data_IF_399268415126
#
_entry.id   IF_399268415126
#
_cell.length_a   1.000
_cell.length_b   1.000
_cell.length_c   1.000
_cell.angle_alpha   90.00
_cell.angle_beta   90.00
_cell.angle_gamma   90.00
#
_symmetry.space_group_name_H-M   'P 1'
#
loop_
_entity.id
_entity.type
_entity.pdbx_description
1 polymer ?
#
# COMPACT_ATOMS: atom_id res chain seq x y z
N UNK A 1 12.73 3.00 31.61
CA UNK A 1 11.49 3.49 30.85
C UNK A 1 10.81 2.65 29.51
N UNK A 2 10.08 1.45 30.34
CA UNK A 2 10.04 0.45 29.52
C UNK A 2 8.91 0.03 28.37
N UNK A 3 8.30 1.10 27.71
CA UNK A 3 7.57 0.90 26.76
C UNK A 3 6.20 0.49 27.34
N UNK A 4 5.76 0.26 28.38
CA UNK A 4 4.74 -0.08 28.66
C UNK A 4 3.31 0.55 29.00
N UNK A 5 2.20 -0.11 27.88
CA UNK A 5 0.98 0.48 27.91
C UNK A 5 0.10 0.71 28.71
N UNK A 6 0.28 1.95 29.24
CA UNK A 6 -0.75 2.18 30.55
C UNK A 6 -2.41 2.23 30.13
N UNK A 7 -3.07 1.11 30.33
CA UNK A 7 -4.54 0.97 29.46
C UNK A 7 -4.79 1.74 31.20
N UNK A 8 -6.29 2.47 30.64
CA UNK A 8 -6.81 2.51 31.46
C UNK A 8 -7.99 1.16 31.84
N UNK A 9 -8.65 1.03 33.22
CA UNK A 9 -9.62 0.22 33.24
C UNK A 9 -10.66 0.04 32.31
N UNK A 10 -10.99 -1.10 32.03
CA UNK A 10 -12.36 -0.89 30.87
C UNK A 10 -13.65 -0.63 31.86
N UNK A 11 -14.14 0.00 30.95
CA UNK A 11 -15.51 0.78 31.47
C UNK A 11 -16.73 0.49 30.78
N UNK A 12 -16.60 -0.44 29.29
CA UNK A 12 -17.15 -1.02 29.35
C UNK A 12 -17.33 -2.58 28.33
N UNK A 13 -17.93 -3.19 27.84
CA UNK A 13 -17.92 -4.69 27.38
C UNK A 13 -16.89 -4.27 26.09
N UNK A 14 -17.30 -3.67 25.15
CA UNK A 14 -16.36 -2.97 24.22
C UNK A 14 -14.69 -3.14 24.59
N UNK A 15 -14.73 -2.10 25.79
CA UNK A 15 -12.93 -1.89 25.96
C UNK A 15 -12.54 -3.56 26.98
N UNK A 16 -13.25 -4.26 27.78
CA UNK A 16 -13.04 -5.71 28.23
C UNK A 16 -12.36 -6.20 27.07
N UNK A 17 -13.22 -6.17 25.38
CA UNK A 17 -12.70 -6.89 24.75
C UNK A 17 -11.59 -6.86 23.87
N UNK A 18 -11.33 -5.47 23.95
CA UNK A 18 -10.40 -4.99 23.22
C UNK A 18 -8.90 -5.03 24.13
N UNK A 19 -9.06 -4.88 25.28
CA UNK A 19 -7.90 -5.48 26.50
C UNK A 19 -8.08 -7.10 26.23
N UNK A 20 -8.23 -7.81 26.34
CA UNK A 20 -8.51 -8.92 26.34
C UNK A 20 -7.66 -9.91 24.61
N UNK A 21 -8.13 -8.89 23.70
CA UNK A 21 -7.44 -9.08 22.44
C UNK A 21 -6.31 -8.76 22.68
N UNK A 22 -5.83 -7.85 22.87
CA UNK A 22 -4.40 -7.49 22.83
C UNK A 22 -3.73 -7.89 23.83
N UNK A 23 -4.15 -8.22 25.36
CA UNK A 23 -3.42 -9.54 25.67
C UNK A 23 -2.92 -10.52 25.39
N UNK A 24 -3.71 -11.30 24.32
CA UNK A 24 -3.48 -12.33 23.31
C UNK A 24 -2.83 -12.64 21.99
N UNK A 25 -2.76 -11.13 21.65
CA UNK A 25 -1.63 -11.15 20.87
C UNK A 25 -0.33 -11.45 21.07
N UNK A 26 0.39 -12.10 20.23
CA UNK A 26 2.03 -12.63 19.89
C UNK A 26 2.80 -11.27 19.25
N UNK A 27 3.39 -10.88 20.19
CA UNK A 27 4.15 -9.64 19.82
C UNK A 27 5.71 -10.65 19.27
N UNK A 28 6.06 -10.07 17.72
CA UNK A 28 6.77 -10.76 17.52
C UNK A 28 8.19 -9.71 17.66
N UNK A 29 9.63 -9.85 17.62
CA UNK A 29 10.53 -9.48 17.94
C UNK A 29 11.53 -9.00 16.03
N UNK A 30 10.44 -9.47 15.26
CA UNK A 30 10.93 -9.44 14.06
C UNK A 30 10.66 -7.58 13.29
N UNK A 31 11.69 -6.88 12.88
CA UNK A 31 11.43 -5.89 12.37
C UNK A 31 10.40 -5.26 11.22
N UNK A 32 9.60 -4.61 11.69
CA UNK A 32 8.69 -3.78 10.64
C UNK A 32 9.20 -3.57 9.25
N UNK A 33 8.47 -4.23 8.30
CA UNK A 33 8.78 -4.09 7.03
C UNK A 33 7.59 -3.52 6.17
N UNK A 34 7.93 -2.57 5.12
CA UNK A 34 7.09 -2.33 4.16
C UNK A 34 6.86 -3.32 2.95
N UNK A 35 4.86 -3.64 3.10
CA UNK A 35 5.27 -4.11 1.73
C UNK A 35 4.66 -3.90 0.34
N UNK A 36 4.51 -3.98 -1.03
CA UNK A 36 3.91 -3.38 -1.61
C UNK A 36 3.00 -4.35 -2.43
N UNK A 37 1.47 -4.18 -2.49
CA UNK A 37 0.61 -5.35 -2.73
C UNK A 37 -0.04 -4.56 -3.54
N UNK A 38 -0.17 -5.37 -5.06
CA UNK A 38 -1.13 -5.07 -5.83
C UNK A 38 -1.68 -6.41 -6.83
N UNK A 39 -2.83 -6.73 -7.06
CA UNK A 39 -3.56 -7.52 -7.46
C UNK A 39 -3.58 -8.88 -6.62
N UNK A 40 -3.59 -8.76 -5.15
CA UNK A 40 -3.25 -9.80 -4.51
C UNK A 40 -1.65 -10.54 -4.39
N UNK A 41 -1.11 -9.35 -5.26
CA UNK A 41 0.74 -9.85 -5.86
C UNK A 41 1.13 -8.96 -4.90
N UNK A 42 2.34 -9.70 -4.03
CA UNK A 42 2.85 -9.06 -3.66
C UNK A 42 4.37 -8.63 -4.43
N UNK A 43 5.32 -6.87 -4.53
CA UNK A 43 6.49 -6.83 -5.40
C UNK A 43 7.00 -6.55 -4.43
N UNK A 44 8.51 -6.74 -4.52
CA UNK A 44 9.48 -6.67 -4.07
C UNK A 44 10.07 -5.10 -3.80
N UNK A 45 9.54 -3.99 -5.09
CA UNK A 45 9.43 -2.80 -5.11
C UNK A 45 8.41 -1.94 -5.58
N UNK A 46 8.00 -0.91 -5.11
CA UNK A 46 7.27 0.08 -6.02
C UNK A 46 7.53 0.23 -7.36
N UNK A 47 6.31 0.55 -7.75
CA UNK A 47 6.57 0.36 -9.30
C UNK A 47 4.95 1.47 -10.02
N UNK A 48 5.45 3.13 -10.02
CA UNK A 48 4.67 4.06 -10.01
C UNK A 48 3.78 3.74 -11.16
N UNK A 49 4.09 3.08 -12.42
CA UNK A 49 3.85 2.86 -13.77
C UNK A 49 2.28 1.86 -13.46
N UNK A 50 2.58 1.28 -12.66
CA UNK A 50 1.96 -0.52 -12.39
C UNK A 50 1.04 0.15 -11.34
N UNK A 51 0.90 0.99 -10.05
CA UNK A 51 0.07 1.51 -9.49
C UNK A 51 -0.76 2.67 -10.16
N UNK A 52 -0.19 3.64 -10.64
CA UNK A 52 -1.05 4.50 -11.53
C UNK A 52 -1.79 3.92 -12.71
N UNK A 53 -1.28 2.48 -13.47
CA UNK A 53 -1.90 2.00 -14.22
C UNK A 53 -3.46 1.39 -13.46
N UNK A 54 -3.71 1.04 -12.08
CA UNK A 54 -4.69 0.81 -11.53
C UNK A 54 -5.69 1.42 -10.89
N UNK A 55 -4.58 2.85 -10.63
CA UNK A 55 -5.56 3.68 -10.01
C UNK A 55 -6.49 4.45 -11.05
N UNK A 56 -6.20 4.64 -12.76
CA UNK A 56 -6.30 5.27 -13.67
C UNK A 56 -7.68 4.35 -13.80
N UNK A 57 -9.16 5.76 -14.22
CA UNK A 57 -10.08 5.14 -14.75
C UNK A 57 -9.92 4.25 -16.24
N UNK A 58 -10.50 3.22 -16.37
CA UNK A 58 -10.40 2.85 -18.24
C UNK A 58 -10.46 3.83 -18.86
N UNK A 59 -9.81 3.89 -20.02
CA UNK A 59 -10.16 5.12 -20.87
C UNK A 59 -9.86 4.57 -22.04
N UNK A 60 -10.44 4.73 -23.38
CA UNK A 60 -10.55 4.70 -24.69
C UNK A 60 -9.20 5.61 -25.00
N UNK A 61 -8.28 4.68 -25.97
CA UNK A 61 -7.32 5.30 -26.53
C UNK A 61 -7.73 6.50 -27.53
N UNK A 62 -7.66 7.61 -27.32
CA UNK A 62 -7.78 8.50 -27.93
C UNK A 62 -6.94 8.96 -29.01
N UNK A 63 -7.93 9.62 -30.72
CA UNK A 63 -7.32 9.16 -31.93
C UNK A 63 -6.25 10.08 -32.14
N UNK A 64 -6.74 11.71 -31.19
CA UNK A 64 -5.81 12.52 -31.09
C UNK A 64 -4.40 12.11 -30.18
N UNK A 65 -4.11 11.10 -29.42
CA UNK A 65 -3.44 10.89 -28.47
C UNK A 65 -1.76 11.10 -29.36
N UNK A 66 -1.71 10.16 -30.87
CA UNK A 66 -0.77 10.18 -31.36
C UNK A 66 -0.09 11.74 -32.24
N UNK A 67 -1.12 12.86 -32.52
CA UNK A 67 -0.79 13.88 -32.80
C UNK A 67 -0.39 14.64 -31.65
N UNK A 68 -0.64 14.42 -30.10
CA UNK A 68 0.48 15.08 -29.32
C UNK A 68 1.65 14.69 -29.32
N UNK A 69 1.68 13.71 -28.81
CA UNK A 69 2.74 12.51 -28.37
C UNK A 69 3.71 12.15 -29.96
N UNK A 70 4.63 13.04 -29.92
CA UNK A 70 6.25 12.20 -30.66
C UNK A 70 6.38 11.48 -29.91
N UNK A 71 6.73 10.50 -30.98
CA UNK A 71 6.40 8.58 -30.56
C UNK A 71 8.13 8.85 -30.30
N UNK A 72 8.88 9.63 -30.88
CA UNK A 72 10.54 9.05 -31.13
C UNK A 72 11.48 9.66 -29.96
N UNK A 73 10.43 10.33 -28.85
CA UNK A 73 10.88 10.50 -27.69
C UNK A 73 10.58 9.48 -26.28
N UNK A 74 9.54 8.66 -26.67
CA UNK A 74 9.27 7.73 -25.57
C UNK A 74 9.95 6.42 -25.42
N UNK A 75 10.14 5.80 -26.33
CA UNK A 75 10.92 4.52 -26.22
C UNK A 75 11.92 4.80 -25.07
N UNK A 76 12.82 6.04 -24.93
CA UNK A 76 13.79 6.09 -23.72
C UNK A 76 12.67 6.35 -22.90
N UNK A 77 11.57 7.17 -22.12
CA UNK A 77 11.23 6.70 -21.03
C UNK A 77 10.38 5.81 -20.09
N UNK A 78 9.29 4.99 -21.68
CA UNK A 78 9.00 3.68 -21.23
C UNK A 78 9.98 2.68 -20.85
N UNK A 79 10.98 2.39 -20.99
CA UNK A 79 12.17 1.67 -20.70
C UNK A 79 12.67 1.67 -18.92
N UNK A 80 12.15 2.93 -18.15
CA UNK A 80 12.17 3.07 -16.98
C UNK A 80 11.07 3.26 -16.08
N UNK A 81 9.80 2.94 -16.53
CA UNK A 81 8.42 3.00 -15.71
C UNK A 81 7.59 1.84 -15.43
#
# INVERSE_FOLDING_TARGET
MNGHWILPPARSENQVNLQAYLTTTVLTDDEDYYEWETDEKVSSKYRTGQVYAKLRPESDEVPWGKIVWNVGVIDSYAAFL
#
